data_IF_167056105583
#
_entry.id   IF_167056105583
#
_cell.length_a   1.000
_cell.length_b   1.000
_cell.length_c   1.000
_cell.angle_alpha   90.00
_cell.angle_beta   90.00
_cell.angle_gamma   90.00
#
_symmetry.space_group_name_H-M   'P 1'
#
loop_
_entity.id
_entity.type
_entity.pdbx_description
1 polymer ?
#
# COMPACT_ATOMS: atom_id res chain seq x y z
N UNK A 1 3.00 -0.18 10.74
CA UNK A 1 1.61 -0.02 11.51
C UNK A 1 0.97 1.29 11.90
N UNK A 2 1.20 2.53 11.36
CA UNK A 2 0.57 3.23 11.24
C UNK A 2 -0.23 3.33 10.16
N UNK A 3 0.13 2.76 9.04
CA UNK A 3 -0.50 3.03 7.87
C UNK A 3 -1.76 1.94 7.59
N UNK A 4 -1.34 0.92 8.72
CA UNK A 4 -2.74 0.27 8.41
C UNK A 4 -3.86 0.38 9.59
N UNK A 5 -3.53 1.46 10.73
CA UNK A 5 -4.61 2.29 11.46
C UNK A 5 -5.61 3.45 10.41
N UNK A 6 -4.65 3.74 8.94
CA UNK A 6 -5.53 4.63 8.70
C UNK A 6 -7.37 4.28 8.57
N UNK A 7 -7.15 3.08 7.80
CA UNK A 7 -7.97 2.67 7.25
C UNK A 7 -8.25 1.28 7.66
N UNK A 8 -9.66 0.27 8.77
CA UNK A 8 -9.86 -0.87 8.83
C UNK A 8 -10.34 -1.25 7.34
N UNK A 9 -9.49 -2.25 7.05
CA UNK A 9 -9.59 -3.11 5.77
C UNK A 9 -10.06 -4.53 6.26
N UNK A 10 -11.24 -5.05 5.90
CA UNK A 10 -11.27 -6.82 6.31
C UNK A 10 -10.38 -7.44 5.29
N UNK A 11 -9.62 -7.69 4.99
CA UNK A 11 -8.91 -8.98 3.85
C UNK A 11 -8.35 -10.44 4.90
N UNK A 12 -8.73 -11.55 4.00
CA UNK A 12 -7.70 -12.52 4.92
C UNK A 12 -6.17 -12.43 4.33
N UNK A 13 -5.76 -12.70 5.26
CA UNK A 13 -4.26 -13.01 4.71
C UNK A 13 -3.77 -14.12 3.53
N UNK A 14 -2.91 -13.41 2.70
CA UNK A 14 -3.14 -14.10 1.49
C UNK A 14 -1.68 -13.19 0.50
N UNK A 15 -1.01 -13.98 -0.35
CA UNK A 15 0.00 -13.37 -0.91
C UNK A 15 -0.29 -12.46 -1.95
N UNK A 16 -1.53 -12.58 -2.25
CA UNK A 16 -2.10 -11.84 -3.50
C UNK A 16 -3.85 -11.34 -3.76
N UNK A 17 -4.22 -10.68 -3.75
CA UNK A 17 -5.58 -10.26 -3.66
C UNK A 17 -5.92 -9.70 -4.99
N UNK A 18 -7.67 -10.11 -5.42
CA UNK A 18 -8.15 -9.87 -6.86
C UNK A 18 -8.56 -8.61 -6.57
N UNK A 19 -8.56 -7.65 -7.92
CA UNK A 19 -9.53 -6.77 -7.48
C UNK A 19 -10.63 -6.42 -6.98
N UNK A 20 -11.58 -7.71 -7.59
CA UNK A 20 -12.98 -7.63 -6.67
C UNK A 20 -12.90 -7.63 -5.09
N UNK A 21 -11.57 -8.69 -4.49
CA UNK A 21 -11.49 -8.50 -3.53
C UNK A 21 -11.16 -7.15 -2.67
N UNK A 22 -10.40 -6.35 -3.36
CA UNK A 22 -9.66 -5.33 -3.07
C UNK A 22 -11.17 -3.56 -3.26
N UNK A 23 -11.27 -4.41 -4.10
CA UNK A 23 -12.91 -3.11 -4.37
C UNK A 23 -13.71 -3.01 -3.19
N UNK A 24 -14.28 -4.93 -3.07
CA UNK A 24 -15.23 -4.65 -1.94
C UNK A 24 -14.83 -4.31 -0.45
N UNK A 25 -13.19 -4.64 -0.19
CA UNK A 25 -12.79 -4.55 0.81
C UNK A 25 -13.00 -2.82 1.10
N UNK A 26 -12.69 -2.17 0.71
CA UNK A 26 -12.70 -0.40 0.45
C UNK A 26 -13.74 0.21 0.23
N UNK A 27 -15.20 -0.97 -0.02
CA UNK A 27 -16.45 -0.50 -0.29
C UNK A 27 -15.95 0.75 -1.79
N UNK A 28 -15.44 0.65 -2.47
CA UNK A 28 -15.34 0.86 -4.10
C UNK A 28 -15.73 0.33 -5.38
N UNK A 29 -15.60 1.31 -6.39
CA UNK A 29 -16.13 0.28 -7.52
C UNK A 29 -14.40 0.05 -7.98
N UNK A 30 -14.33 -1.20 -8.93
CA UNK A 30 -13.36 -1.64 -9.30
C UNK A 30 -12.65 -0.44 -10.15
N UNK A 31 -13.48 0.32 -10.72
CA UNK A 31 -13.08 1.00 -11.89
C UNK A 31 -12.31 2.34 -11.05
N UNK A 32 -12.62 2.75 -9.89
CA UNK A 32 -12.19 3.56 -9.19
C UNK A 32 -10.51 3.03 -8.62
N UNK A 33 -10.38 1.74 -8.88
CA UNK A 33 -9.19 1.14 -8.49
C UNK A 33 -8.72 0.96 -9.52
N UNK A 34 -8.71 0.96 -11.02
CA UNK A 34 -8.07 0.68 -11.98
C UNK A 34 -7.54 2.15 -12.21
N UNK A 35 -8.41 3.17 -11.94
CA UNK A 35 -8.56 4.93 -12.17
C UNK A 35 -6.61 5.21 -11.25
N UNK A 36 -7.02 4.64 -9.79
CA UNK A 36 -5.91 5.33 -8.67
C UNK A 36 -4.63 4.19 -9.33
N UNK A 37 -4.67 3.26 -10.08
CA UNK A 37 -3.59 2.80 -10.81
C UNK A 37 -3.04 3.32 -11.82
N UNK A 38 -3.82 3.68 -12.52
CA UNK A 38 -3.37 4.91 -13.94
C UNK A 38 -2.64 6.24 -13.19
N UNK A 39 -3.60 6.47 -12.25
CA UNK A 39 -3.00 7.98 -11.90
C UNK A 39 -1.98 8.10 -10.70
N UNK A 40 -1.45 6.81 -10.10
CA UNK A 40 -0.27 6.68 -9.28
C UNK A 40 0.67 5.72 -9.62
N UNK A 41 1.38 6.01 -10.04
CA UNK A 41 2.45 5.29 -10.41
C UNK A 41 3.38 4.23 -9.23
N UNK A 42 3.32 4.61 -7.86
CA UNK A 42 3.61 3.69 -6.89
C UNK A 42 2.54 2.72 -7.01
N UNK A 43 1.38 2.77 -7.36
CA UNK A 43 0.45 1.38 -7.07
C UNK A 43 0.57 0.33 -8.52
N UNK A 44 1.83 -0.47 -8.68
CA UNK A 44 1.82 -1.16 -9.86
C UNK A 44 1.93 -2.51 -9.18
N UNK A 45 0.60 -2.86 -9.52
CA UNK A 45 0.33 -4.07 -9.19
C UNK A 45 0.53 -5.61 -10.41
N UNK A 46 0.85 -6.60 -9.69
CA UNK A 46 1.37 -7.83 -10.66
C UNK A 46 0.29 -8.35 -11.62
N UNK A 47 -0.20 -8.65 -13.00
CA UNK A 47 -0.52 -9.13 -13.92
C UNK A 47 -0.26 -10.72 -14.04
N UNK A 48 -1.29 -11.63 -14.00
CA UNK A 48 -1.23 -12.52 -14.64
C UNK A 48 -1.00 -13.12 -15.60
N UNK A 49 -0.34 -14.06 -16.33
CA UNK A 49 -0.60 -14.25 -18.09
C UNK A 49 -1.78 -14.12 -18.89
N UNK A 50 -2.58 -13.88 -17.63
CA UNK A 50 -4.03 -13.30 -18.63
C UNK A 50 -4.35 -12.20 -18.25
N UNK A 51 -3.73 -11.00 -17.92
CA UNK A 51 -3.64 -9.92 -17.78
C UNK A 51 -4.13 -9.37 -16.46
N UNK A 52 -4.62 -10.20 -15.80
CA UNK A 52 -5.38 -10.60 -14.30
C UNK A 52 -4.42 -9.60 -13.55
N UNK A 53 -5.43 -8.75 -12.68
CA UNK A 53 -4.16 -7.67 -11.78
C UNK A 53 -4.81 -8.76 -10.45
N UNK A 54 -3.48 -8.61 -9.60
CA UNK A 54 -2.96 -9.29 -8.32
C UNK A 54 -2.17 -8.25 -7.42
N UNK A 55 -3.33 -8.05 -6.30
CA UNK A 55 -2.63 -7.24 -5.69
C UNK A 55 -1.84 -7.32 -4.71
N UNK A 56 -0.67 -7.19 -3.99
CA UNK A 56 0.25 -7.36 -2.86
C UNK A 56 0.10 -6.60 -1.31
N UNK A 57 -0.05 -7.20 -0.03
CA UNK A 57 -0.24 -6.25 0.71
C UNK A 57 0.62 -5.37 0.43
N UNK A 58 1.64 -4.63 0.51
CA UNK A 58 2.65 -3.53 0.01
C UNK A 58 1.26 -3.07 -0.83
N UNK A 59 0.74 -3.22 -2.27
CA UNK A 59 0.08 -2.71 -3.17
C UNK A 59 -1.19 -2.29 -1.92
N UNK A 60 -2.10 -3.01 -1.07
CA UNK A 60 -3.20 -2.45 -0.12
C UNK A 60 -3.07 -1.37 0.21
N UNK A 61 -1.65 -1.37 1.28
CA UNK A 61 -1.01 -0.13 2.22
C UNK A 61 -1.23 1.04 1.47
N UNK A 62 -0.77 0.80 -0.01
CA UNK A 62 -0.60 2.07 -0.54
C UNK A 62 -2.11 2.82 -1.06
N UNK A 63 -2.86 1.80 -1.41
CA UNK A 63 -4.56 1.94 -1.75
C UNK A 63 -5.11 2.86 -0.41
N UNK A 64 -4.36 1.85 0.55
CA UNK A 64 -5.11 2.49 2.39
C UNK A 64 -4.90 4.17 1.83
N UNK A 65 -3.63 4.50 2.05
CA UNK A 65 -2.95 6.16 1.95
C UNK A 65 -3.68 6.51 1.09
N UNK A 66 -3.97 6.16 -0.52
CA UNK A 66 -4.86 6.83 -1.33
C UNK A 66 -5.94 7.56 -0.72
N UNK A 67 -6.78 5.96 -0.74
CA UNK A 67 -7.74 6.24 -0.05
C UNK A 67 -8.33 7.68 0.70
N UNK A 68 -7.43 7.10 1.63
CA UNK A 68 -7.98 8.17 3.02
C UNK A 68 -7.43 9.35 2.36
N UNK A 69 -6.65 9.97 1.80
CA UNK A 69 -6.02 11.25 0.91
C UNK A 69 -7.48 11.50 0.17
N UNK A 70 -7.25 11.02 -0.24
CA UNK A 70 -8.77 11.36 -1.39
C UNK A 70 -10.10 11.55 -1.24
N UNK A 71 -10.47 10.43 -0.35
CA UNK A 71 -11.81 10.47 0.06
C UNK A 71 -11.84 10.64 1.44
N UNK A 72 -10.84 10.52 2.32
CA UNK A 72 -11.25 11.30 3.47
C UNK A 72 -10.66 12.44 3.76
N UNK A 73 -9.49 13.19 3.44
CA UNK A 73 -9.10 14.10 3.55
C UNK A 73 -9.31 15.38 2.10
N UNK A 74 -9.97 14.46 1.46
CA UNK A 74 -9.90 15.79 -0.05
C UNK A 74 -9.16 16.21 -0.61
N UNK A 75 -7.87 15.52 -0.70
CA UNK A 75 -6.60 16.21 -1.25
C UNK A 75 -6.61 15.82 -3.06
N UNK A 76 -6.21 16.57 -3.56
CA UNK A 76 -6.41 16.75 -5.08
C UNK A 76 -5.71 15.16 -5.18
N UNK A 77 -5.92 14.87 -6.71
CA UNK A 77 -4.73 13.37 -6.90
C UNK A 77 -3.25 14.19 -7.15
N UNK A 78 -2.98 15.30 -7.34
CA UNK A 78 -1.48 16.02 -7.68
C UNK A 78 -1.14 15.95 -5.99
N UNK A 79 -1.80 17.03 -4.89
CA UNK A 79 -1.62 16.22 -3.81
C UNK A 79 -1.31 15.14 -3.08
N UNK A 80 -1.96 14.41 -3.39
CA UNK A 80 -2.19 13.05 -2.90
C UNK A 80 -0.77 12.15 -3.71
N UNK A 81 -0.96 12.32 -5.03
CA UNK A 81 1.01 11.89 -5.13
C UNK A 81 2.01 12.32 -4.66
N UNK A 82 1.84 13.42 -4.12
CA UNK A 82 3.07 14.29 -3.69
C UNK A 82 3.16 13.50 -1.99
N UNK A 83 1.99 13.76 -1.61
CA UNK A 83 2.16 12.65 -0.13
C UNK A 83 2.66 11.25 -0.45
N UNK A 84 2.13 10.67 -1.13
CA UNK A 84 2.53 8.99 -1.47
C UNK A 84 4.15 9.13 -1.33
N UNK A 85 4.25 9.89 -2.75
CA UNK A 85 6.30 9.92 -2.57
C UNK A 85 6.93 9.73 -1.28
N UNK A 86 6.43 10.80 -0.59
CA UNK A 86 6.96 11.33 0.57
C UNK A 86 6.88 9.96 1.55
N UNK A 87 5.51 9.44 1.46
CA UNK A 87 5.46 8.46 2.51
C UNK A 87 6.20 7.47 2.16
N UNK A 88 6.21 6.70 0.97
CA UNK A 88 6.93 5.79 0.51
C UNK A 88 8.50 6.23 0.88
N UNK A 89 8.96 7.21 0.73
CA UNK A 89 10.43 7.56 0.77
C UNK A 89 10.63 7.38 2.39
N UNK A 90 9.61 7.86 3.20
CA UNK A 90 9.69 7.86 4.76
C UNK A 90 9.84 5.93 5.40
N UNK A 91 8.86 5.60 3.97
CA UNK A 91 8.88 4.04 4.59
C UNK A 91 10.06 3.20 4.65
N UNK A 92 10.48 3.29 3.30
CA UNK A 92 12.14 2.73 2.62
C UNK A 92 13.09 3.14 4.01
N UNK A 93 13.27 4.23 4.31
CA UNK A 93 14.33 4.78 5.66
C UNK A 93 13.79 3.70 6.74
N UNK A 94 12.89 3.80 7.05
CA UNK A 94 12.20 3.20 8.22
C UNK A 94 12.36 1.56 8.45
N UNK A 95 12.11 0.77 7.03
CA UNK A 95 12.40 -0.42 7.12
C UNK A 95 14.18 -0.46 6.65
N UNK A 96 14.99 0.67 6.42
CA UNK A 96 16.81 -0.01 6.72
C UNK A 96 17.11 0.09 8.24
N UNK A 97 16.03 0.70 8.50
CA UNK A 97 16.75 1.32 9.88
C UNK A 97 15.76 -0.09 11.08
N UNK A 98 14.87 -0.22 10.69
CA UNK A 98 14.59 -1.62 11.38
C UNK A 98 15.60 -2.82 11.01
N UNK A 99 16.22 -3.17 10.05
CA UNK A 99 17.37 -3.70 9.26
C UNK A 99 18.23 -4.44 10.01
N UNK A 100 18.42 -2.33 9.97
CA UNK A 100 19.89 -2.17 11.12
C UNK A 100 19.68 -2.67 12.21
N UNK A 101 18.74 -2.07 13.01
CA UNK A 101 18.39 -2.83 14.59
C UNK A 101 18.09 -4.11 14.74
N UNK A 102 17.77 -4.94 13.71
CA UNK A 102 17.63 -6.01 13.84
C UNK A 102 19.38 -6.95 13.85
N UNK A 103 19.77 -6.44 12.84
CA UNK A 103 20.94 -7.22 12.85
C UNK A 103 22.12 -6.97 14.02
N UNK A 104 22.15 -5.31 14.71
CA UNK A 104 22.48 -5.32 15.86
C UNK A 104 21.66 -6.03 17.03
N UNK A 105 21.04 -6.21 17.24
CA UNK A 105 20.37 -6.80 18.12
C UNK A 105 20.66 -8.82 18.03
N UNK A 106 20.56 -9.12 16.85
CA UNK A 106 20.92 -10.40 16.47
C UNK A 106 22.70 -10.77 16.84
N UNK A 107 23.44 -9.93 16.81
CA UNK A 107 24.49 -9.83 17.10
C UNK A 107 24.97 -9.49 18.53
N UNK A 108 24.24 -9.14 19.32
CA UNK A 108 23.88 -8.99 20.63
C UNK A 108 23.42 -10.09 21.41
N UNK A 109 22.83 -10.78 20.47
CA UNK A 109 21.96 -12.09 21.30
C UNK A 109 23.14 -13.54 21.05
N UNK A 110 24.29 -13.19 20.28
CA UNK A 110 25.24 -14.39 20.08
C UNK A 110 26.49 -14.05 20.80
N UNK A 111 26.58 -12.98 21.53
CA UNK A 111 27.11 -12.61 22.21
C UNK A 111 26.80 -12.80 23.92
#
# INVERSE_FOLDING_TARGET
KSISRLMHVNLPQKLYYSIGEVSKAFNVNASLIRFWEKEFQELNPKKNNKGTRRYSSIDIEKLQIIHHLVKEKGYTLDGARDQLKTLNKNFEVIKKLEKIKTSLLNIKNEL
#
